data_IF_195530807980
#
_entry.id   IF_195530807980
#
_cell.length_a   1.000
_cell.length_b   1.000
_cell.length_c   1.000
_cell.angle_alpha   90.00
_cell.angle_beta   90.00
_cell.angle_gamma   90.00
#
_symmetry.space_group_name_H-M   'P 1'
#
loop_
_entity.id
_entity.type
_entity.pdbx_description
1 polymer ?
#
# COMPACT_ATOMS: atom_id res chain seq x y z
N UNK A 1 -45.71 -79.97 -31.37
CA UNK A 1 -44.72 -79.27 -31.40
C UNK A 1 -44.65 -79.59 -29.84
N UNK A 2 -42.95 -80.18 -29.64
CA UNK A 2 -43.01 -80.01 -28.17
C UNK A 2 -42.35 -79.12 -27.38
N UNK A 3 -42.84 -79.01 -26.40
CA UNK A 3 -42.55 -77.62 -25.19
C UNK A 3 -41.36 -77.14 -25.38
N UNK A 4 -40.19 -77.75 -25.43
CA UNK A 4 -38.67 -77.18 -26.09
C UNK A 4 -38.41 -76.35 -26.90
N UNK A 5 -39.54 -76.80 -27.98
CA UNK A 5 -39.17 -76.36 -29.05
C UNK A 5 -39.63 -74.42 -29.00
N UNK A 6 -40.66 -74.41 -28.71
CA UNK A 6 -41.36 -73.30 -28.18
C UNK A 6 -40.48 -72.25 -27.18
N UNK A 7 -39.78 -73.12 -26.48
CA UNK A 7 -38.95 -72.70 -25.59
C UNK A 7 -37.04 -72.14 -26.18
N UNK A 8 -37.19 -72.93 -26.84
CA UNK A 8 -35.59 -72.70 -27.42
C UNK A 8 -36.07 -71.14 -28.21
N UNK A 9 -36.81 -71.72 -29.02
CA UNK A 9 -37.54 -70.23 -29.98
C UNK A 9 -37.48 -68.81 -29.63
N UNK A 10 -38.28 -68.37 -28.40
CA UNK A 10 -38.38 -67.82 -27.30
C UNK A 10 -36.69 -67.35 -26.87
N UNK A 11 -35.95 -68.46 -26.39
CA UNK A 11 -34.45 -67.98 -25.99
C UNK A 11 -33.98 -67.81 -27.02
N UNK A 12 -33.73 -67.56 -27.91
CA UNK A 12 -32.95 -67.21 -29.23
C UNK A 12 -33.02 -66.11 -29.93
N UNK A 13 -34.21 -65.63 -29.89
CA UNK A 13 -35.26 -64.35 -29.74
C UNK A 13 -34.68 -63.18 -28.76
N UNK A 14 -34.75 -63.49 -27.71
CA UNK A 14 -34.22 -62.83 -26.21
C UNK A 14 -32.57 -63.13 -25.99
N UNK A 15 -31.56 -63.61 -26.69
CA UNK A 15 -30.72 -63.77 -27.05
C UNK A 15 -30.15 -62.74 -27.92
N UNK A 16 -30.92 -62.71 -29.17
CA UNK A 16 -30.57 -61.95 -30.36
C UNK A 16 -30.83 -60.36 -30.04
N UNK A 17 -31.84 -60.09 -29.34
CA UNK A 17 -32.45 -58.46 -28.73
C UNK A 17 -31.39 -58.21 -27.47
N UNK A 18 -30.59 -58.98 -27.05
CA UNK A 18 -29.58 -58.91 -25.89
C UNK A 18 -28.47 -58.13 -26.63
N UNK A 19 -27.57 -59.41 -27.64
CA UNK A 19 -26.57 -59.19 -28.46
C UNK A 19 -26.85 -57.66 -29.01
N UNK A 20 -28.02 -57.54 -29.85
CA UNK A 20 -28.47 -55.83 -30.27
C UNK A 20 -27.94 -54.93 -29.38
N UNK A 21 -28.08 -54.76 -28.26
CA UNK A 21 -28.88 -53.80 -26.79
C UNK A 21 -26.79 -54.07 -26.39
N UNK A 22 -26.56 -54.88 -26.59
CA UNK A 22 -24.86 -54.68 -26.06
C UNK A 22 -24.18 -54.09 -26.66
N UNK A 23 -24.33 -54.68 -28.42
CA UNK A 23 -23.25 -53.30 -29.17
C UNK A 23 -23.68 -52.22 -28.95
N UNK A 24 -25.48 -51.55 -29.04
CA UNK A 24 -25.67 -50.54 -29.03
C UNK A 24 -24.48 -49.81 -27.69
N UNK A 25 -24.80 -50.76 -27.04
CA UNK A 25 -24.16 -50.22 -25.17
C UNK A 25 -22.60 -49.81 -25.49
N UNK A 26 -21.78 -50.97 -25.91
CA UNK A 26 -20.13 -51.04 -26.37
C UNK A 26 -20.24 -49.69 -27.33
N UNK A 27 -21.03 -49.42 -28.26
CA UNK A 27 -20.60 -48.18 -29.16
C UNK A 27 -20.80 -46.91 -28.44
N UNK A 28 -21.64 -46.40 -27.53
CA UNK A 28 -21.91 -45.42 -26.80
C UNK A 28 -20.55 -45.31 -25.70
N UNK A 29 -20.68 -46.36 -25.01
CA UNK A 29 -19.02 -46.47 -24.21
C UNK A 29 -17.83 -46.44 -24.79
N UNK A 30 -17.79 -46.65 -26.21
CA UNK A 30 -16.53 -46.54 -26.72
C UNK A 30 -16.72 -44.53 -27.51
N UNK A 31 -17.83 -44.25 -27.65
CA UNK A 31 -17.48 -42.77 -27.98
C UNK A 31 -16.99 -42.16 -26.97
N UNK A 32 -17.63 -42.49 -25.52
CA UNK A 32 -18.02 -41.69 -24.13
C UNK A 32 -15.84 -42.08 -23.91
N UNK A 33 -15.45 -43.23 -24.00
CA UNK A 33 -13.94 -43.47 -23.72
C UNK A 33 -13.01 -42.29 -24.90
N UNK A 34 -13.67 -42.17 -26.11
CA UNK A 34 -13.10 -41.46 -26.95
C UNK A 34 -13.16 -40.00 -26.86
N UNK A 35 -14.23 -39.10 -25.84
CA UNK A 35 -14.34 -38.13 -25.50
C UNK A 35 -13.76 -37.54 -24.42
N UNK A 36 -13.72 -38.95 -23.18
CA UNK A 36 -12.45 -38.54 -22.30
C UNK A 36 -11.39 -39.08 -22.55
N UNK A 37 -10.72 -39.91 -23.54
CA UNK A 37 -9.60 -39.47 -23.91
C UNK A 37 -9.03 -38.32 -24.68
N UNK A 38 -9.93 -37.82 -25.20
CA UNK A 38 -9.66 -36.16 -25.78
C UNK A 38 -9.88 -35.02 -24.65
N UNK A 39 -10.57 -35.31 -23.87
CA UNK A 39 -10.66 -34.24 -22.40
C UNK A 39 -9.70 -34.21 -21.37
N UNK A 40 -9.10 -35.62 -21.18
CA UNK A 40 -7.96 -35.92 -20.47
C UNK A 40 -6.92 -35.21 -21.49
N UNK A 41 -6.56 -35.48 -22.42
CA UNK A 41 -5.04 -34.68 -23.68
C UNK A 41 -5.22 -33.26 -23.52
N UNK A 42 -6.84 -32.75 -23.69
CA UNK A 42 -7.08 -31.29 -23.09
C UNK A 42 -6.46 -30.55 -21.93
N UNK A 43 -6.81 -31.31 -20.66
CA UNK A 43 -6.71 -31.21 -19.25
C UNK A 43 -5.34 -31.08 -18.97
N UNK A 44 -4.38 -31.99 -19.84
CA UNK A 44 -2.72 -32.22 -19.57
C UNK A 44 -2.21 -31.18 -20.47
N UNK A 45 -2.74 -30.84 -21.31
CA UNK A 45 -2.39 -29.35 -22.54
C UNK A 45 -2.44 -28.20 -21.62
N UNK A 46 -3.36 -28.56 -21.51
CA UNK A 46 -4.12 -27.02 -20.22
C UNK A 46 -2.70 -26.55 -18.65
N UNK A 47 -2.56 -28.10 -18.15
CA UNK A 47 -1.69 -27.99 -17.05
C UNK A 47 -0.64 -27.44 -17.52
N UNK A 48 0.16 -27.96 -18.79
CA UNK A 48 1.45 -27.93 -19.43
C UNK A 48 1.57 -25.92 -19.62
N UNK A 49 0.51 -25.40 -19.84
CA UNK A 49 0.34 -24.30 -20.39
C UNK A 49 0.00 -23.50 -18.99
N UNK A 50 -0.24 -23.61 -18.08
CA UNK A 50 -0.64 -23.35 -16.67
C UNK A 50 0.37 -23.42 -16.05
N UNK A 51 1.29 -24.41 -16.26
CA UNK A 51 2.88 -24.88 -15.10
C UNK A 51 3.65 -23.48 -16.29
N UNK A 52 3.65 -23.79 -17.67
CA UNK A 52 4.55 -22.55 -17.96
C UNK A 52 4.18 -21.47 -18.19
N UNK A 53 2.74 -20.84 -17.70
CA UNK A 53 2.26 -19.49 -17.37
C UNK A 53 3.12 -19.32 -16.08
N UNK A 54 2.94 -20.17 -15.23
CA UNK A 54 3.65 -19.84 -13.81
C UNK A 54 4.73 -20.02 -13.93
N UNK A 55 5.44 -20.63 -14.72
CA UNK A 55 7.19 -20.05 -14.52
C UNK A 55 7.67 -18.67 -15.13
N UNK A 56 6.87 -18.50 -16.27
CA UNK A 56 7.06 -16.81 -16.61
C UNK A 56 6.22 -15.71 -15.68
N UNK A 57 5.43 -16.05 -14.80
CA UNK A 57 5.05 -15.00 -13.74
C UNK A 57 5.99 -15.03 -12.72
N UNK A 58 6.65 -16.51 -12.52
CA UNK A 58 7.74 -16.35 -11.91
C UNK A 58 9.13 -15.72 -11.65
N UNK A 59 9.14 -15.96 -13.32
CA UNK A 59 10.01 -15.13 -14.16
C UNK A 59 10.53 -13.50 -13.79
N UNK A 60 9.16 -12.90 -14.25
CA UNK A 60 8.45 -11.68 -14.61
C UNK A 60 8.46 -11.31 -12.35
N UNK A 61 8.13 -12.33 -11.69
CA UNK A 61 8.08 -11.29 -10.73
C UNK A 61 9.77 -11.54 -10.41
N UNK A 62 10.68 -12.52 -10.53
CA UNK A 62 12.20 -12.22 -10.04
C UNK A 62 12.49 -10.84 -11.17
N UNK A 63 12.32 -10.56 -12.07
CA UNK A 63 12.37 -9.13 -13.09
C UNK A 63 12.58 -8.12 -11.99
N UNK A 64 10.63 -8.31 -11.80
CA UNK A 64 10.07 -6.94 -11.55
C UNK A 64 10.99 -6.67 -9.89
N UNK A 65 10.95 -7.35 -9.02
CA UNK A 65 11.62 -7.78 -7.61
C UNK A 65 12.80 -7.04 -7.94
N UNK A 66 13.84 -7.26 -9.04
CA UNK A 66 15.07 -6.98 -9.28
C UNK A 66 14.97 -5.44 -9.20
N UNK A 67 13.92 -5.23 -10.26
CA UNK A 67 13.73 -3.57 -11.08
C UNK A 67 13.12 -2.85 -9.89
N UNK A 68 12.90 -3.02 -8.83
CA UNK A 68 12.39 -2.49 -7.81
C UNK A 68 12.84 -2.64 -6.44
N UNK A 69 14.27 -3.39 -6.39
CA UNK A 69 15.18 -3.26 -5.76
C UNK A 69 15.86 -2.43 -6.29
N UNK A 70 16.39 -2.67 -7.56
CA UNK A 70 17.05 -1.41 -7.87
C UNK A 70 16.84 -0.06 -8.05
N UNK A 71 15.28 0.36 -8.46
CA UNK A 71 14.39 1.89 -7.97
C UNK A 71 14.38 2.07 -6.38
N UNK A 72 14.18 1.20 -5.53
CA UNK A 72 14.46 1.71 -4.13
C UNK A 72 15.51 2.06 -3.82
N UNK A 73 17.31 1.53 -4.31
CA UNK A 73 17.99 2.05 -3.93
C UNK A 73 18.57 3.68 -4.59
N UNK A 74 18.00 3.94 -5.90
CA UNK A 74 17.59 4.82 -5.92
C UNK A 74 16.90 6.23 -5.41
N UNK A 75 16.21 5.97 -5.22
CA UNK A 75 15.11 6.18 -4.17
C UNK A 75 15.38 7.01 -2.40
N UNK A 76 16.08 5.64 -1.93
CA UNK A 76 16.62 5.92 -0.59
C UNK A 76 17.45 7.51 -0.24
N UNK A 77 18.30 7.88 -1.14
CA UNK A 77 18.82 9.60 -1.44
C UNK A 77 17.93 10.89 -0.85
N UNK A 78 16.56 10.35 -1.33
CA UNK A 78 15.25 11.00 -1.85
C UNK A 78 14.28 11.16 -0.55
N UNK A 79 14.34 9.75 0.29
CA UNK A 79 14.17 9.96 1.54
C UNK A 79 14.67 10.15 2.69
N UNK A 80 16.17 10.32 2.51
CA UNK A 80 16.83 10.82 3.59
C UNK A 80 17.36 12.21 3.20
N UNK A 81 17.04 12.63 1.73
CA UNK A 81 17.11 14.16 1.77
C UNK A 81 15.73 14.70 2.41
N UNK A 82 14.74 14.23 2.32
CA UNK A 82 13.18 14.54 2.87
C UNK A 82 13.33 14.60 4.22
N UNK A 83 13.53 13.37 5.20
CA UNK A 83 14.15 13.41 6.25
C UNK A 83 15.12 14.48 6.76
N UNK A 84 15.95 15.02 6.33
CA UNK A 84 17.43 15.98 6.63
C UNK A 84 16.23 16.99 6.64
N UNK A 85 15.26 17.39 5.63
CA UNK A 85 14.85 18.03 5.46
C UNK A 85 13.96 18.82 6.36
N UNK A 86 12.72 17.67 6.71
CA UNK A 86 12.23 17.79 7.67
C UNK A 86 12.84 17.81 8.99
N UNK A 87 13.48 17.35 9.32
CA UNK A 87 14.52 18.18 10.86
C UNK A 87 15.00 18.81 10.60
N UNK A 88 15.20 19.82 9.53
CA UNK A 88 16.00 20.84 9.04
C UNK A 88 15.04 22.29 8.99
N UNK A 89 13.39 21.80 8.95
CA UNK A 89 12.07 22.59 8.80
C UNK A 89 11.57 22.57 10.48
N UNK A 90 12.20 21.60 11.16
CA UNK A 90 11.67 21.45 12.57
C UNK A 90 12.29 22.13 13.37
N UNK A 91 13.91 21.88 12.97
CA UNK A 91 14.41 23.36 13.89
C UNK A 91 14.65 24.51 13.26
N UNK A 92 14.37 24.91 11.95
CA UNK A 92 14.29 26.27 11.52
C UNK A 92 12.73 26.69 12.15
N UNK A 93 11.72 26.29 12.81
CA UNK A 93 10.64 26.46 13.62
C UNK A 93 11.08 26.48 14.50
N UNK A 94 11.24 25.73 15.41
CA UNK A 94 11.59 26.06 17.00
C UNK A 94 13.40 27.42 17.09
N UNK A 95 13.49 27.55 16.18
CA UNK A 95 14.56 28.51 16.00
C UNK A 95 14.11 29.86 16.28
N UNK A 96 13.04 29.85 14.94
CA UNK A 96 12.01 30.70 14.75
C UNK A 96 11.01 31.51 15.88
N UNK A 97 10.52 30.26 16.64
CA UNK A 97 9.81 30.63 17.60
C UNK A 97 10.71 31.03 19.18
N UNK A 98 12.10 30.35 19.25
CA UNK A 98 12.16 30.96 20.37
C UNK A 98 13.14 32.72 19.52
N UNK A 99 13.11 32.77 18.43
CA UNK A 99 13.41 34.00 18.22
C UNK A 99 12.54 35.01 18.39
N UNK A 100 11.33 34.62 18.22
CA UNK A 100 10.20 35.34 18.29
C UNK A 100 9.99 36.23 19.86
N UNK A 101 10.12 34.86 20.74
CA UNK A 101 9.96 34.90 21.83
C UNK A 101 11.20 35.71 22.52
N UNK A 102 12.51 35.51 22.11
CA UNK A 102 13.18 36.66 22.60
C UNK A 102 13.02 37.90 22.23
N UNK A 103 12.25 38.32 21.00
CA UNK A 103 12.37 39.32 20.94
C UNK A 103 11.12 40.02 21.26
N UNK A 104 10.01 39.50 21.52
CA UNK A 104 8.59 39.68 22.11
C UNK A 104 9.40 39.94 23.81
N UNK A 105 10.01 39.64 24.23
CA UNK A 105 10.01 39.54 25.76
C UNK A 105 11.62 40.74 26.02
N UNK A 106 11.97 40.88 25.25
CA UNK A 106 13.40 42.29 24.75
C UNK A 106 12.12 43.44 24.81
N UNK A 107 11.34 43.44 23.63
CA UNK A 107 10.49 44.43 23.21
C UNK A 107 9.48 44.76 24.18
N UNK A 108 8.86 43.82 25.38
CA UNK A 108 8.51 44.43 26.09
C UNK A 108 8.74 44.66 27.57
N UNK A 109 10.68 44.32 27.80
CA UNK A 109 11.73 44.86 28.51
C UNK A 109 11.89 46.00 28.60
N UNK A 110 12.27 46.40 26.83
CA UNK A 110 12.88 48.16 26.43
C UNK A 110 11.38 48.76 26.59
N UNK A 111 10.01 48.46 26.13
CA UNK A 111 8.83 49.40 26.41
C UNK A 111 8.64 49.43 27.99
N UNK A 112 8.93 48.93 29.19
CA UNK A 112 8.95 49.13 30.76
C UNK A 112 9.71 49.60 30.89
N UNK A 113 11.12 49.90 30.72
CA UNK A 113 11.97 50.28 30.65
C UNK A 113 12.53 51.88 30.31
N UNK A 114 11.72 52.19 28.66
CA UNK A 114 11.51 53.18 28.25
C UNK A 114 10.54 53.71 29.22
N UNK A 115 9.58 53.41 29.13
CA UNK A 115 8.62 54.17 30.26
C UNK A 115 9.02 54.40 31.35
N UNK A 116 9.20 53.86 32.13
CA UNK A 116 9.96 53.78 33.58
C UNK A 116 10.99 54.97 33.38
N UNK A 117 11.94 54.82 32.37
CA UNK A 117 12.88 55.98 32.26
C UNK A 117 12.10 57.13 31.81
N UNK A 118 11.26 57.36 31.31
CA UNK A 118 10.49 58.62 31.09
C UNK A 118 10.00 59.29 31.81
N UNK A 119 9.01 57.96 32.75
CA UNK A 119 8.36 58.80 34.10
C UNK A 119 9.05 59.21 35.13
N UNK A 120 10.29 58.74 34.88
CA UNK A 120 11.24 58.94 36.07
C UNK A 120 12.32 60.18 36.17
N UNK A 121 12.74 60.48 34.32
CA UNK A 121 13.07 61.67 34.13
C UNK A 121 12.49 62.69 34.01
N UNK A 122 11.01 62.50 33.97
CA UNK A 122 9.66 63.59 34.35
C UNK A 122 9.77 64.11 35.87
N UNK A 123 9.26 63.36 36.47
CA UNK A 123 9.67 63.31 37.84
C UNK A 123 10.78 63.81 38.56
N UNK A 124 11.82 63.52 38.31
CA UNK A 124 12.91 63.76 38.40
C UNK A 124 13.32 65.22 38.12
N UNK A 125 12.86 66.08 36.98
CA UNK A 125 12.82 67.43 36.34
C UNK A 125 11.95 68.25 37.32
N UNK A 126 10.88 67.75 37.89
CA UNK A 126 10.23 68.12 38.54
C UNK A 126 10.47 68.50 39.91
N UNK A 127 11.08 67.36 40.42
CA UNK A 127 11.58 67.61 42.04
C UNK A 127 13.03 68.81 42.04
N UNK A 128 13.96 68.46 40.74
CA UNK A 128 15.19 69.26 40.58
C UNK A 128 14.71 71.06 40.90
N UNK A 129 13.27 70.82 39.63
CA UNK A 129 13.19 72.31 39.64
C UNK A 129 12.25 73.06 41.12
N UNK A 130 12.23 72.22 41.83
CA UNK A 130 12.01 72.80 43.26
C UNK A 130 12.97 72.74 44.17
N UNK A 131 14.06 72.51 43.61
CA UNK A 131 15.59 72.45 44.70
C UNK A 131 16.66 73.62 44.44
N UNK A 132 16.18 74.29 43.08
CA UNK A 132 16.88 75.46 42.71
C UNK A 132 15.98 76.80 42.94
N UNK A 133 15.46 76.84 43.98
CA UNK A 133 14.54 78.19 44.88
C UNK A 133 15.23 78.26 45.63
N UNK A 134 16.77 77.63 46.46
CA UNK A 134 16.85 78.11 47.26
C UNK A 134 18.30 78.77 47.75
N UNK A 135 18.87 78.82 46.28
CA UNK A 135 20.23 79.58 46.06
C UNK A 135 20.73 80.59 45.64
N UNK A 136 19.51 81.72 45.63
CA UNK A 136 19.66 83.02 45.53
C UNK A 136 18.81 83.71 46.18
N UNK A 137 19.59 84.01 47.60
CA UNK A 137 19.87 84.78 48.75
C UNK A 137 20.62 84.71 49.39
N UNK A 138 21.62 85.33 49.15
CA UNK A 138 23.14 86.20 50.09
C UNK A 138 23.60 87.47 48.84
#
# INVERSE_FOLDING_TARGET
>A
MTGGQVAGLIAAIAVLILVLFIGMFLMKLNKTLGELNHSMKTMTSDVDTISHQAENIMANANELLEDVNKKVATIDPVFQAAADLGESVSDLNAATRKLTDRVSDTAKTTAKTSLAARVGKTAFDLYRSRSHKHQDQD
#
